data_IF_366815324193
#
_entry.id   IF_366815324193
#
_cell.length_a   1.000
_cell.length_b   1.000
_cell.length_c   1.000
_cell.angle_alpha   90.00
_cell.angle_beta   90.00
_cell.angle_gamma   90.00
#
_symmetry.space_group_name_H-M   'P 1'
#
loop_
_entity.id
_entity.type
_entity.pdbx_description
1 polymer ?
#
# COMPACT_ATOMS: atom_id res chain seq x y z
N UNK A 1 21.74 20.54 -5.32
CA UNK A 1 22.40 19.86 -4.27
C UNK A 1 20.80 19.33 -3.52
N UNK A 2 20.74 17.68 -3.68
CA UNK A 2 19.91 17.11 -3.29
C UNK A 2 19.36 17.70 -1.74
N UNK A 3 18.24 16.89 -1.90
CA UNK A 3 17.44 16.89 -0.03
C UNK A 3 18.69 16.18 0.71
N UNK A 4 18.54 14.80 0.27
CA UNK A 4 19.46 14.08 1.16
C UNK A 4 21.06 14.46 1.82
N UNK A 5 21.38 15.26 0.60
CA UNK A 5 23.18 15.61 0.80
C UNK A 5 23.64 14.37 0.82
N UNK A 6 24.20 14.02 2.19
CA UNK A 6 25.28 13.04 2.63
C UNK A 6 24.34 12.22 3.46
N UNK A 7 23.55 12.26 3.56
CA UNK A 7 22.95 11.48 4.60
C UNK A 7 22.56 9.76 3.44
N UNK A 8 22.33 9.12 4.42
CA UNK A 8 21.66 7.90 4.08
C UNK A 8 20.14 8.25 3.94
N UNK A 9 19.21 8.31 3.52
CA UNK A 9 17.41 8.77 3.61
C UNK A 9 17.22 7.39 2.79
N UNK A 10 16.29 6.14 3.42
CA UNK A 10 15.49 5.12 3.15
C UNK A 10 13.76 5.83 3.06
N UNK A 11 12.83 5.87 2.33
CA UNK A 11 11.69 6.64 2.23
C UNK A 11 10.75 5.12 2.80
N UNK A 12 10.26 4.39 3.78
CA UNK A 12 9.82 3.43 4.34
C UNK A 12 7.89 3.48 3.93
N UNK A 13 7.17 5.07 3.50
CA UNK A 13 6.24 5.47 3.58
C UNK A 13 5.77 5.62 1.94
N UNK A 14 5.79 5.39 0.75
CA UNK A 14 5.77 5.83 -0.37
C UNK A 14 5.01 5.57 -1.12
N UNK A 15 3.62 5.85 -1.91
CA UNK A 15 2.93 5.06 -2.38
C UNK A 15 2.93 5.17 -3.54
N UNK A 16 2.66 4.55 -4.78
CA UNK A 16 2.04 4.54 -5.82
C UNK A 16 0.42 4.53 -6.07
N UNK A 17 0.44 5.46 -6.93
CA UNK A 17 -1.14 6.28 -7.90
C UNK A 17 -0.94 5.13 -8.66
N UNK A 18 -2.26 3.69 -8.98
CA UNK A 18 -2.42 3.39 -9.93
C UNK A 18 -3.56 3.69 -10.87
N UNK A 19 -3.36 3.34 -11.85
CA UNK A 19 -4.01 3.41 -12.97
C UNK A 19 -4.79 2.34 -13.21
N UNK A 20 -6.25 2.62 -14.23
CA UNK A 20 -6.72 2.06 -14.52
C UNK A 20 -6.76 0.26 -14.59
N UNK A 21 -5.25 0.14 -15.47
CA UNK A 21 -5.08 -1.24 -16.47
C UNK A 21 -4.28 -1.54 -14.97
N UNK A 22 -3.58 -1.06 -13.71
CA UNK A 22 -2.56 -0.99 -13.20
C UNK A 22 -2.60 -2.71 -12.57
N UNK A 23 -4.09 -3.61 -12.24
CA UNK A 23 -4.44 -4.87 -12.18
C UNK A 23 -4.35 -5.38 -13.05
N UNK A 24 -5.07 -4.83 -13.72
CA UNK A 24 -5.53 -5.94 -15.39
C UNK A 24 -4.07 -6.17 -16.08
N UNK A 25 -3.13 -5.12 -16.12
CA UNK A 25 -2.00 -5.50 -17.03
C UNK A 25 -1.03 -6.79 -16.32
N UNK A 26 -1.42 -7.04 -15.62
CA UNK A 26 -0.47 -7.65 -13.98
C UNK A 26 -1.17 -9.24 -13.98
N UNK A 27 -2.77 -9.09 -13.88
CA UNK A 27 -3.13 -10.42 -14.27
C UNK A 27 -3.16 -11.41 -15.26
N UNK A 28 -2.97 -12.81 -14.37
CA UNK A 28 -3.01 -14.24 -15.27
C UNK A 28 -4.66 -14.33 -16.35
N UNK A 29 -4.43 -14.63 -17.40
CA UNK A 29 -5.66 -14.43 -18.36
C UNK A 29 -6.84 -15.77 -17.58
N UNK A 30 -6.77 -16.02 -16.68
CA UNK A 30 -7.44 -17.21 -15.41
C UNK A 30 -7.90 -16.18 -14.23
N UNK A 31 -7.45 -15.13 -14.41
CA UNK A 31 -7.51 -14.59 -13.08
C UNK A 31 -7.97 -13.12 -13.56
N UNK A 32 -8.21 -12.28 -14.55
CA UNK A 32 -9.08 -11.26 -15.25
C UNK A 32 -10.54 -11.57 -14.61
N UNK A 33 -11.40 -12.31 -14.67
CA UNK A 33 -12.79 -12.05 -14.78
C UNK A 33 -12.74 -12.05 -13.15
N UNK A 34 -11.66 -12.25 -12.06
CA UNK A 34 -11.97 -12.52 -10.37
C UNK A 34 -11.53 -10.62 -9.84
N UNK A 35 -10.28 -9.96 -11.37
CA UNK A 35 -9.97 -8.71 -10.77
C UNK A 35 -10.87 -7.65 -10.24
N UNK A 36 -10.75 -6.86 -9.62
CA UNK A 36 -12.12 -5.46 -9.21
C UNK A 36 -11.53 -4.44 -10.42
N UNK A 37 -12.81 -4.37 -10.88
CA UNK A 37 -12.25 -2.82 -11.45
C UNK A 37 -11.95 -1.89 -10.62
N UNK A 38 -10.98 -0.94 -10.89
CA UNK A 38 -10.79 0.35 -10.28
C UNK A 38 -10.99 1.70 -10.34
N UNK A 39 -12.43 1.12 -11.22
CA UNK A 39 -13.39 2.27 -11.51
C UNK A 39 -14.26 3.02 -10.48
N UNK A 40 -14.54 2.12 -9.34
CA UNK A 40 -15.56 2.12 -8.16
C UNK A 40 -14.83 3.25 -7.85
N UNK A 41 -13.24 3.30 -7.25
CA UNK A 41 -12.61 3.91 -6.88
C UNK A 41 -12.59 5.73 -7.02
N UNK A 42 -13.47 5.95 -8.24
CA UNK A 42 -13.11 7.08 -9.27
C UNK A 42 -14.73 8.25 -9.67
N UNK A 43 -15.13 7.08 -9.07
CA UNK A 43 -17.01 7.54 -8.69
C UNK A 43 -16.83 8.87 -7.41
N UNK A 44 -15.68 9.09 -6.85
CA UNK A 44 -15.70 10.59 -6.52
C UNK A 44 -14.87 10.77 -7.30
N UNK A 45 -15.93 12.23 -7.58
CA UNK A 45 -15.19 13.58 -8.41
C UNK A 45 -14.16 13.93 -8.40
N UNK A 46 -14.07 14.19 -7.31
CA UNK A 46 -12.64 14.70 -6.53
C UNK A 46 -11.12 13.89 -6.88
N UNK A 47 -11.46 12.42 -6.24
CA UNK A 47 -10.07 11.36 -7.23
C UNK A 47 -10.06 11.40 -8.63
N UNK A 48 -11.40 11.41 -9.38
CA UNK A 48 -10.85 12.00 -10.93
C UNK A 48 -10.33 12.82 -11.49
N UNK A 49 -10.80 14.01 -10.74
CA UNK A 49 -10.40 15.05 -10.98
C UNK A 49 -8.99 15.12 -10.92
N UNK A 50 -8.49 14.66 -9.94
CA UNK A 50 -7.04 14.22 -9.34
C UNK A 50 -6.30 13.41 -10.37
N UNK A 51 -6.72 12.63 -10.85
CA UNK A 51 -6.30 11.41 -11.35
C UNK A 51 -5.79 11.91 -12.88
N UNK A 52 -6.67 12.69 -13.93
CA UNK A 52 -7.09 13.31 -14.98
C UNK A 52 -6.42 14.55 -14.60
N UNK A 53 -5.52 15.60 -13.62
CA UNK A 53 -4.94 16.41 -13.61
C UNK A 53 -3.31 15.76 -13.56
N UNK A 54 -3.47 14.87 -12.18
CA UNK A 54 -2.05 13.58 -12.50
C UNK A 54 -1.18 13.72 -13.92
N UNK A 55 -2.43 12.49 -14.72
CA UNK A 55 -1.82 12.55 -16.28
C UNK A 55 -1.64 13.40 -17.14
N UNK A 56 -2.18 14.56 -16.76
CA UNK A 56 -1.82 15.49 -17.90
C UNK A 56 -0.34 16.08 -17.61
N UNK A 57 -0.37 16.52 -16.24
CA UNK A 57 1.09 16.86 -15.83
C UNK A 57 2.20 16.00 -16.14
N UNK A 58 1.89 15.07 -15.96
CA UNK A 58 3.01 13.57 -16.19
C UNK A 58 3.24 14.12 -18.03
N UNK A 59 1.91 14.24 -18.73
CA UNK A 59 2.20 14.09 -20.15
C UNK A 59 2.96 15.23 -20.56
N UNK A 60 2.80 16.52 -20.02
CA UNK A 60 3.34 18.16 -20.18
C UNK A 60 5.39 18.04 -19.55
N UNK A 61 5.78 17.28 -18.73
CA UNK A 61 6.78 16.73 -17.97
C UNK A 61 7.96 15.71 -19.48
N UNK A 62 6.67 15.35 -19.73
CA UNK A 62 7.49 14.09 -20.81
C UNK A 62 7.52 15.24 -22.25
N UNK A 63 7.23 16.10 -22.39
CA UNK A 63 6.98 16.69 -23.91
C UNK A 63 8.02 18.17 -23.70
N UNK A 64 8.27 18.86 -22.05
CA UNK A 64 9.03 20.29 -21.81
C UNK A 64 10.03 20.00 -20.86
N UNK A 65 11.35 19.87 -20.80
CA UNK A 65 12.03 19.63 -20.04
C UNK A 65 11.67 20.73 -19.01
N UNK A 66 11.50 21.86 -19.40
CA UNK A 66 11.27 23.31 -18.34
C UNK A 66 9.92 23.06 -17.93
N UNK A 67 9.04 22.14 -18.33
CA UNK A 67 8.41 22.26 -16.99
C UNK A 67 8.69 20.31 -16.34
N UNK A 68 9.02 20.10 -16.30
CA UNK A 68 10.49 19.05 -16.08
C UNK A 68 11.22 19.62 -14.54
N UNK A 69 12.05 20.99 -14.80
CA UNK A 69 13.16 21.23 -13.73
C UNK A 69 11.96 21.64 -13.61
N UNK A 70 10.77 22.79 -13.08
CA UNK A 70 9.88 23.44 -12.25
C UNK A 70 9.57 22.40 -11.62
N UNK A 71 9.22 20.93 -11.81
CA UNK A 71 8.70 20.38 -10.97
C UNK A 71 9.53 19.91 -9.90
N UNK A 72 10.81 19.72 -10.21
CA UNK A 72 11.97 19.50 -9.91
C UNK A 72 12.48 20.30 -8.79
N UNK A 73 12.59 21.61 -9.20
CA UNK A 73 12.71 22.95 -8.09
C UNK A 73 11.77 22.76 -7.08
N UNK A 74 10.56 22.67 -7.10
CA UNK A 74 9.14 22.48 -6.38
C UNK A 74 9.13 21.42 -5.88
N UNK A 75 10.29 20.11 -6.13
CA UNK A 75 10.03 18.66 -5.61
C UNK A 75 9.67 18.63 -3.85
N UNK A 76 10.06 19.84 -2.95
CA UNK A 76 9.85 19.65 -1.46
C UNK A 76 8.65 20.71 -1.17
N UNK A 77 8.41 21.13 -2.40
CA UNK A 77 7.86 23.10 -1.24
C UNK A 77 6.34 22.22 -0.95
N UNK A 78 5.56 21.10 -1.75
CA UNK A 78 4.69 20.76 -1.66
C UNK A 78 4.25 19.41 -1.28
N UNK A 79 4.22 18.62 0.05
CA UNK A 79 4.05 17.84 0.32
C UNK A 79 2.97 17.03 0.44
N UNK A 80 2.02 17.76 0.28
CA UNK A 80 0.75 16.93 -0.35
C UNK A 80 -0.02 17.01 -1.30
N UNK A 81 1.04 16.85 -2.47
CA UNK A 81 0.14 17.18 -4.13
C UNK A 81 0.00 15.96 -4.38
N UNK A 82 0.40 14.48 -3.99
CA UNK A 82 -0.15 13.23 -4.08
C UNK A 82 0.38 12.92 -5.99
N UNK A 83 -1.08 12.97 -6.49
CA UNK A 83 -1.37 12.53 -7.82
C UNK A 83 -0.59 13.67 -8.89
N UNK A 84 0.12 14.84 -8.72
CA UNK A 84 0.78 15.27 -9.17
C UNK A 84 2.30 15.33 -9.10
N UNK A 85 2.93 14.42 -8.10
CA UNK A 85 3.86 14.36 -8.33
C UNK A 85 4.62 13.14 -9.31
N UNK A 86 6.53 14.06 -9.28
CA UNK A 86 7.48 13.04 -9.99
C UNK A 86 7.03 11.44 -9.43
N UNK A 87 6.56 11.03 -10.57
CA UNK A 87 6.26 9.27 -10.26
C UNK A 87 5.59 8.77 -9.42
N UNK A 88 4.72 9.63 -9.28
CA UNK A 88 3.22 9.27 -8.86
C UNK A 88 2.79 7.76 -9.03
N UNK A 89 2.90 7.49 -10.61
CA UNK A 89 2.00 6.59 -11.40
C UNK A 89 3.37 5.77 -12.45
N UNK A 90 4.54 6.37 -12.79
CA UNK A 90 5.48 6.17 -13.65
C UNK A 90 6.46 5.64 -13.07
N UNK A 91 7.16 4.59 -12.84
CA UNK A 91 8.40 3.91 -12.28
C UNK A 91 9.51 4.59 -12.78
N UNK A 92 10.01 5.15 -14.27
CA UNK A 92 10.67 6.04 -14.41
C UNK A 92 11.22 7.47 -13.88
N UNK A 93 9.94 7.93 -13.93
CA UNK A 93 9.87 8.96 -13.27
C UNK A 93 10.27 9.08 -11.47
N UNK A 94 9.69 8.06 -11.08
CA UNK A 94 9.89 7.60 -9.55
C UNK A 94 11.24 7.31 -9.08
N UNK A 95 12.54 6.65 -10.42
CA UNK A 95 13.57 6.66 -9.86
C UNK A 95 14.15 7.70 -10.31
N UNK A 96 13.48 8.78 -10.95
CA UNK A 96 14.50 10.04 -11.25
C UNK A 96 14.23 11.14 -10.38
N UNK A 97 12.80 11.01 -9.76
CA UNK A 97 12.62 11.68 -8.27
C UNK A 97 13.37 10.96 -6.90
N UNK A 98 13.78 9.75 -6.72
CA UNK A 98 14.96 9.62 -5.92
C UNK A 98 16.38 10.20 -6.54
N UNK A 99 16.74 10.00 -8.12
CA UNK A 99 17.87 10.91 -7.92
C UNK A 99 17.72 12.40 -7.19
N UNK A 100 16.74 13.11 -7.98
CA UNK A 100 16.51 14.56 -7.16
C UNK A 100 16.63 14.57 -5.87
N UNK A 101 15.76 13.37 -4.89
CA UNK A 101 16.20 13.59 -3.49
C UNK A 101 17.31 13.65 -2.96
N UNK A 102 17.87 12.38 -3.75
CA UNK A 102 19.10 11.78 -3.21
C UNK A 102 19.12 10.63 -1.75
N UNK A 103 17.47 9.99 -2.74
CA UNK A 103 17.15 9.27 -1.57
C UNK A 103 17.93 7.75 -1.87
N UNK A 104 18.11 6.63 -1.00
CA UNK A 104 18.96 5.77 -1.22
C UNK A 104 17.61 4.55 -1.48
N UNK A 105 16.49 4.18 -1.03
CA UNK A 105 15.90 3.35 -1.42
C UNK A 105 14.58 3.89 -0.90
N UNK A 106 13.34 3.72 -1.53
CA UNK A 106 11.89 3.77 -1.22
C UNK A 106 11.20 2.38 -1.33
N UNK A 107 10.16 2.54 0.07
CA UNK A 107 9.28 1.33 -0.14
C UNK A 107 7.79 1.83 -1.05
N UNK A 108 7.72 1.15 -1.60
CA UNK A 108 6.32 1.27 -2.77
C UNK A 108 5.32 0.90 -2.20
N UNK A 109 4.90 1.21 -1.72
CA UNK A 109 2.89 0.98 -1.18
C UNK A 109 2.01 1.04 -1.98
N UNK A 110 1.06 0.05 -2.48
CA UNK A 110 -0.13 0.22 -3.31
C UNK A 110 -1.07 0.99 -2.26
N UNK A 111 -1.90 1.44 -3.43
CA UNK A 111 -3.30 2.71 -2.60
C UNK A 111 -4.38 2.39 -3.13
N UNK A 112 -5.18 2.31 -4.24
CA UNK A 112 -6.40 2.15 -4.99
C UNK A 112 -6.68 0.83 -4.58
N UNK A 113 -5.76 0.18 -5.10
CA UNK A 113 -5.83 -1.35 -6.05
C UNK A 113 -5.47 -2.19 -4.49
N UNK A 114 -5.13 -1.70 -3.16
CA UNK A 114 -4.94 -2.40 -2.07
C UNK A 114 -6.28 -2.41 -1.83
N UNK A 115 -6.99 -1.17 -1.46
CA UNK A 115 -8.20 -1.36 -1.14
C UNK A 115 -9.43 -2.07 -1.88
N UNK A 116 -9.19 -2.31 -2.86
CA UNK A 116 -10.16 -2.64 -3.51
C UNK A 116 -10.24 -4.29 -3.41
N UNK A 117 -9.31 -4.95 -2.67
CA UNK A 117 -9.03 -6.70 -2.43
C UNK A 117 -8.86 -6.81 -1.30
N UNK A 118 -7.88 -5.64 -0.50
CA UNK A 118 -8.09 -6.28 1.16
C UNK A 118 -9.47 -6.29 1.68
N UNK A 119 -10.55 -5.94 1.30
CA UNK A 119 -11.59 -5.61 1.91
C UNK A 119 -12.96 -5.95 0.96
N UNK A 120 -12.47 -6.66 0.30
CA UNK A 120 -13.46 -8.05 -0.19
C UNK A 120 -13.91 -9.09 0.86
N UNK A 121 -15.41 -9.42 0.53
CA UNK A 121 -15.48 -10.16 1.05
C UNK A 121 -15.52 -12.00 0.30
N UNK A 122 -15.43 -11.59 -0.65
CA UNK A 122 -14.94 -12.71 -1.38
C UNK A 122 -13.62 -13.40 -1.52
N UNK A 123 -13.67 -14.96 -0.93
CA UNK A 123 -12.40 -15.57 -0.50
C UNK A 123 -11.68 -15.95 -1.96
N UNK A 124 -12.24 -16.10 -2.93
CA UNK A 124 -11.64 -15.79 -4.58
C UNK A 124 -11.00 -14.74 -4.88
N UNK A 125 -12.15 -13.54 -4.90
CA UNK A 125 -11.32 -12.46 -5.47
C UNK A 125 -10.04 -12.00 -4.06
N UNK A 126 -10.18 -12.33 -3.56
CA UNK A 126 -8.66 -11.80 -2.34
C UNK A 126 -7.52 -12.50 -2.38
N UNK A 127 -7.83 -13.86 -2.54
CA UNK A 127 -6.44 -14.81 -3.22
C UNK A 127 -6.07 -14.33 -4.33
N UNK A 128 -6.64 -14.29 -5.50
CA UNK A 128 -6.20 -14.37 -6.75
C UNK A 128 -5.95 -12.80 -6.67
N UNK A 129 -6.44 -11.68 -6.57
CA UNK A 129 -6.31 -10.58 -6.06
C UNK A 129 -4.88 -9.81 -5.49
N UNK A 130 -4.88 -10.44 -4.40
CA UNK A 130 -3.56 -10.27 -3.12
C UNK A 130 -2.99 -10.83 -4.68
N UNK A 131 -2.06 -11.98 -5.20
CA UNK A 131 -1.48 -12.47 -6.07
C UNK A 131 -1.58 -11.45 -6.80
N UNK A 132 -2.26 -11.08 -7.73
CA UNK A 132 -2.25 -9.81 -9.15
C UNK A 132 -1.01 -8.25 -8.34
N UNK A 133 -2.23 -7.93 -7.42
CA UNK A 133 -1.26 -6.98 -7.12
C UNK A 133 0.18 -6.89 -6.27
N UNK A 134 0.78 -8.40 -5.70
CA UNK A 134 1.81 -8.47 -5.72
C UNK A 134 2.35 -8.27 -6.97
N UNK A 135 2.09 -9.04 -7.76
CA UNK A 135 2.83 -9.58 -9.23
C UNK A 135 2.93 -8.03 -9.71
N UNK A 136 1.98 -6.79 -9.33
CA UNK A 136 1.76 -5.36 -10.66
C UNK A 136 2.86 -4.87 -9.57
N UNK A 137 2.55 -4.87 -8.55
CA UNK A 137 3.41 -4.08 -7.46
C UNK A 137 5.19 -4.59 -7.31
N UNK A 138 5.31 -5.65 -8.00
CA UNK A 138 6.94 -6.30 -8.46
C UNK A 138 7.25 -5.95 -9.72
N UNK A 139 6.67 -5.59 -10.66
CA UNK A 139 6.82 -5.24 -11.79
C UNK A 139 6.62 -3.94 -12.07
N UNK A 140 6.19 -2.90 -11.19
CA UNK A 140 6.45 -1.49 -11.15
C UNK A 140 8.11 -1.40 -10.44
N UNK A 141 8.29 -1.98 -9.63
CA UNK A 141 9.88 -1.64 -8.67
C UNK A 141 10.43 -1.80 -9.56
N UNK A 142 10.28 -3.22 -10.67
CA UNK A 142 11.71 -3.43 -11.02
C UNK A 142 12.23 -3.34 -12.21
N UNK A 143 12.39 -1.50 -12.20
CA UNK A 143 13.21 -1.28 -13.36
C UNK A 143 14.49 -0.01 -12.46
N UNK A 144 14.01 -0.37 -11.31
CA UNK A 144 15.21 0.32 -10.28
C UNK A 144 15.36 -0.58 -9.24
N UNK A 145 16.50 -1.03 -8.40
CA UNK A 145 16.61 -1.59 -7.23
C UNK A 145 16.74 -1.24 -6.13
N UNK A 146 16.57 0.53 -6.22
CA UNK A 146 16.13 1.28 -5.03
C UNK A 146 14.89 1.81 -5.16
N UNK A 147 13.97 1.12 -5.57
CA UNK A 147 12.68 0.71 -5.30
C UNK A 147 11.90 -0.58 -4.92
N UNK A 148 11.33 -0.47 -3.92
CA UNK A 148 10.96 -1.52 -2.89
C UNK A 148 9.48 -2.22 -2.85
N UNK A 149 9.05 -2.98 -4.11
CA UNK A 149 7.71 -2.95 -3.98
C UNK A 149 7.07 -4.20 -2.39
N UNK A 150 6.31 -3.08 -1.85
CA UNK A 150 5.76 -3.71 -0.51
C UNK A 150 3.91 -4.24 -1.23
N UNK A 151 3.93 -5.23 -1.37
CA UNK A 151 2.47 -6.37 -1.17
C UNK A 151 1.64 -6.41 -0.21
N UNK A 152 0.73 -7.30 -0.67
CA UNK A 152 -0.09 -7.67 0.35
C UNK A 152 -0.29 -9.33 0.69
N UNK A 153 -0.58 -9.50 2.08
CA UNK A 153 -0.78 -11.20 2.25
C UNK A 153 -2.15 -11.23 3.16
N UNK A 154 -3.32 -11.28 2.49
CA UNK A 154 -4.16 -11.31 3.66
C UNK A 154 -4.58 -12.82 4.31
N UNK A 155 -4.00 -12.44 5.79
CA UNK A 155 -4.02 -13.55 6.87
C UNK A 155 -4.88 -14.14 7.34
N UNK A 156 -6.74 -13.24 6.72
CA UNK A 156 -7.64 -13.96 6.81
C UNK A 156 -8.45 -14.81 5.88
N UNK A 157 -6.71 -15.42 5.04
CA UNK A 157 -7.10 -16.39 4.43
C UNK A 157 -6.89 -17.90 4.99
N UNK A 158 -6.54 -17.39 5.80
CA UNK A 158 -5.80 -19.03 6.72
C UNK A 158 -4.23 -19.20 6.44
N UNK A 159 -3.51 -19.72 7.37
CA UNK A 159 -2.12 -19.80 7.27
C UNK A 159 -1.74 -20.50 6.04
N UNK A 160 -2.15 -21.52 5.01
CA UNK A 160 -1.48 -22.09 4.32
C UNK A 160 -1.65 -21.30 2.98
N UNK A 161 -2.92 -20.47 2.79
CA UNK A 161 -3.08 -19.71 1.56
C UNK A 161 -2.22 -18.42 1.86
N UNK A 162 -1.89 -17.89 3.21
CA UNK A 162 -1.31 -16.66 3.51
C UNK A 162 0.15 -17.09 2.97
N UNK A 163 0.83 -17.80 3.57
CA UNK A 163 2.01 -18.86 3.03
C UNK A 163 2.32 -19.25 1.85
N UNK A 164 1.45 -18.93 0.92
CA UNK A 164 1.61 -19.38 -0.66
C UNK A 164 1.69 -18.14 -1.40
N UNK A 165 0.52 -17.60 -0.61
CA UNK A 165 0.65 -15.65 -1.70
C UNK A 165 1.96 -15.36 -1.12
N UNK A 166 2.35 -15.34 0.08
CA UNK A 166 3.97 -14.83 0.71
C UNK A 166 4.81 -15.35 -0.07
N UNK A 167 5.14 -16.87 -0.37
CA UNK A 167 6.04 -17.23 -1.57
C UNK A 167 6.21 -16.98 -2.90
N UNK A 168 5.01 -16.93 -3.09
CA UNK A 168 4.75 -16.50 -4.58
C UNK A 168 4.94 -15.05 -5.04
N UNK A 169 4.78 -14.29 -3.86
CA UNK A 169 4.62 -12.40 -3.88
C UNK A 169 6.10 -12.45 -4.20
N UNK A 170 7.11 -12.95 -2.90
CA UNK A 170 8.41 -12.76 -2.90
C UNK A 170 9.16 -13.34 -4.66
N UNK A 171 8.52 -14.01 -4.69
CA UNK A 171 9.14 -14.90 -6.41
C UNK A 171 8.81 -14.15 -7.75
N UNK A 172 7.84 -13.05 -7.64
CA UNK A 172 6.85 -11.97 -8.42
C UNK A 172 7.75 -10.55 -8.29
N UNK A 173 9.37 -10.58 -6.65
CA UNK A 173 9.56 -9.59 -6.77
C UNK A 173 9.42 -8.38 -5.77
N UNK A 174 8.60 -8.61 -4.88
CA UNK A 174 8.25 -7.67 -3.45
C UNK A 174 9.41 -8.32 -2.95
N UNK A 175 9.58 -7.05 -2.14
CA UNK A 175 10.66 -6.71 -0.75
C UNK A 175 9.72 -7.39 0.58
N UNK A 176 8.84 -7.14 0.38
CA UNK A 176 7.77 -7.13 2.12
C UNK A 176 6.33 -7.28 1.76
N UNK A 177 5.59 -7.12 2.89
CA UNK A 177 4.36 -7.12 2.66
C UNK A 177 3.46 -6.33 3.51
N UNK A 178 2.23 -5.43 3.29
CA UNK A 178 1.50 -5.44 4.32
C UNK A 178 0.70 -6.24 4.99
N UNK A 179 0.45 -7.04 6.02
CA UNK A 179 -0.37 -8.17 7.04
C UNK A 179 -1.65 -7.40 7.47
N UNK A 180 -2.50 -8.00 7.25
CA UNK A 180 -4.14 -8.00 8.11
C UNK A 180 -3.72 -7.46 9.52
N UNK A 181 -4.39 -7.02 10.18
CA UNK A 181 -4.06 -6.53 11.91
C UNK A 181 -5.05 -7.40 12.59
N UNK A 182 -6.40 -7.19 12.35
CA UNK A 182 -7.38 -7.93 12.69
C UNK A 182 -8.58 -8.49 12.39
N UNK A 183 -7.93 -9.07 11.05
CA UNK A 183 -8.85 -9.55 9.97
C UNK A 183 -9.45 -11.37 11.00
N UNK A 184 -10.50 -11.15 10.97
CA UNK A 184 -11.30 -12.68 11.38
C UNK A 184 -11.16 -14.19 9.87
N UNK A 185 -10.43 -15.24 10.39
CA UNK A 185 -10.12 -16.32 9.47
C UNK A 185 -11.07 -17.47 9.73
N UNK A 186 -11.23 -18.02 8.83
CA UNK A 186 -12.78 -19.34 8.49
C UNK A 186 -12.05 -20.58 9.61
N UNK A 187 -10.41 -20.70 9.87
CA UNK A 187 -10.22 -21.20 11.16
C UNK A 187 -10.57 -20.78 12.64
N UNK A 188 -10.85 -19.29 12.39
CA UNK A 188 -11.06 -18.82 13.56
C UNK A 188 -9.96 -18.98 14.84
N UNK A 189 -8.76 -18.81 13.80
CA UNK A 189 -7.31 -19.15 15.16
C UNK A 189 -6.58 -17.66 14.85
N UNK A 190 -5.85 -17.16 16.12
CA UNK A 190 -4.97 -16.07 16.09
C UNK A 190 -3.82 -15.97 15.23
N UNK A 191 -3.85 -15.19 14.55
CA UNK A 191 -2.21 -14.85 13.95
C UNK A 191 -1.15 -15.00 14.56
N UNK A 192 -1.31 -15.22 15.81
CA UNK A 192 0.09 -15.81 16.95
C UNK A 192 -0.07 -17.14 17.05
N UNK A 193 -1.48 -18.33 16.32
CA UNK A 193 -1.06 -19.90 16.46
C UNK A 193 0.16 -20.22 15.80
N UNK A 194 0.48 -21.31 16.38
CA UNK A 194 1.46 -22.53 15.99
C UNK A 194 1.60 -22.20 13.99
N UNK A 195 0.02 -22.30 13.30
CA UNK A 195 -0.06 -22.57 12.36
C UNK A 195 0.26 -21.81 11.64
N UNK A 196 0.62 -20.28 11.58
CA UNK A 196 1.08 -19.14 10.93
C UNK A 196 2.60 -19.03 11.81
N UNK A 197 3.24 -19.90 12.31
CA UNK A 197 4.77 -19.74 12.47
C UNK A 197 5.27 -19.74 10.94
N UNK A 198 5.41 -20.43 10.41
CA UNK A 198 5.76 -20.73 9.22
C UNK A 198 5.67 -19.23 7.62
N UNK A 199 4.85 -18.28 8.52
CA UNK A 199 4.65 -17.01 7.68
C UNK A 199 5.80 -16.14 8.50
N UNK A 200 5.72 -16.52 9.87
CA UNK A 200 7.03 -15.33 10.18
C UNK A 200 8.32 -15.93 10.28
N UNK A 201 8.66 -17.36 9.57
CA UNK A 201 9.84 -17.68 9.49
C UNK A 201 9.90 -17.40 8.05
N UNK A 202 8.73 -17.31 7.16
CA UNK A 202 9.39 -16.60 6.08
C UNK A 202 9.90 -15.46 5.83
N UNK A 203 9.13 -14.40 6.50
CA UNK A 203 9.70 -13.23 6.80
C UNK A 203 11.61 -13.44 7.37
N UNK A 204 11.58 -14.02 8.10
CA UNK A 204 13.00 -14.09 8.61
C UNK A 204 13.85 -14.70 7.54
N UNK A 205 13.74 -15.60 7.23
CA UNK A 205 14.24 -16.44 6.20
C UNK A 205 14.75 -15.26 4.84
N UNK A 206 13.61 -14.54 4.41
CA UNK A 206 14.04 -13.87 3.34
C UNK A 206 14.69 -12.23 3.84
N UNK A 207 14.79 -12.16 5.31
CA UNK A 207 15.19 -11.12 6.02
C UNK A 207 14.49 -9.90 5.46
N UNK A 208 13.26 -9.85 5.45
CA UNK A 208 12.06 -9.08 4.87
C UNK A 208 11.26 -8.64 6.15
N UNK A 209 11.48 -6.78 6.69
CA UNK A 209 10.35 -6.86 7.69
C UNK A 209 8.97 -7.22 7.12
N UNK A 210 7.68 -7.35 8.07
CA UNK A 210 6.55 -7.01 7.63
C UNK A 210 6.03 -5.92 7.72
N UNK A 211 4.93 -5.27 7.14
CA UNK A 211 4.84 -3.90 7.26
C UNK A 211 3.20 -4.24 7.85
N UNK A 212 3.15 -2.95 9.11
CA UNK A 212 1.71 -2.89 9.19
C UNK A 212 1.12 -1.29 9.06
N UNK A 213 -0.08 -1.09 7.81
CA UNK A 213 -0.13 0.15 7.67
C UNK A 213 -1.64 0.13 8.14
N UNK A 214 -1.88 1.59 8.27
CA UNK A 214 -3.27 2.10 8.73
C UNK A 214 -4.13 1.57 7.04
N UNK A 215 -5.62 1.55 8.07
CA UNK A 215 -6.73 0.75 6.29
C UNK A 215 -6.64 -0.50 6.38
N UNK A 216 -4.97 -0.96 7.03
CA UNK A 216 -5.08 -2.48 6.16
C UNK A 216 -6.59 -3.73 6.85
N UNK A 217 -7.10 -3.05 8.07
CA UNK A 217 -8.05 -3.28 8.77
C UNK A 217 -9.61 -3.24 8.35
N UNK A 218 -10.10 -3.72 7.73
CA UNK A 218 -11.38 -3.45 7.56
C UNK A 218 -12.73 -3.45 8.23
N UNK A 219 -12.71 -4.61 9.18
CA UNK A 219 -13.33 -4.95 10.19
C UNK A 219 -13.10 -4.09 12.00
N UNK A 220 -11.74 -3.69 11.95
CA UNK A 220 -11.58 -3.47 13.59
C UNK A 220 -12.54 -1.89 13.76
N UNK A 221 -12.99 -1.90 14.94
CA UNK A 221 -13.26 -0.86 15.20
C UNK A 221 -13.01 -0.18 16.82
N UNK A 222 -12.33 0.39 16.78
CA UNK A 222 -11.49 0.67 17.97
C UNK A 222 -12.68 1.40 19.40
N UNK A 223 -13.57 2.17 18.65
CA UNK A 223 -14.89 2.85 18.95
C UNK A 223 -16.49 2.35 18.23
N UNK A 224 -17.14 2.16 19.10
CA UNK A 224 -18.41 1.94 18.43
C UNK A 224 -19.20 3.17 17.43
N UNK A 225 -19.86 2.83 16.46
CA UNK A 225 -20.23 3.97 15.75
C UNK A 225 -21.38 5.28 16.76
N UNK A 226 -21.66 4.54 17.66
CA UNK A 226 -22.77 5.93 18.56
C UNK A 226 -22.11 6.39 19.73
N UNK A 227 -20.79 6.04 19.61
CA UNK A 227 -19.90 6.74 20.79
C UNK A 227 -19.83 7.96 19.81
N UNK A 228 -19.30 7.51 18.08
CA UNK A 228 -18.50 8.67 17.44
C UNK A 228 -19.88 9.68 16.80
N UNK A 229 -20.71 9.40 16.96
CA UNK A 229 -22.22 10.23 16.74
C UNK A 229 -22.31 11.08 17.44
N UNK A 230 -21.71 12.36 17.78
CA UNK A 230 -21.97 13.37 18.85
C UNK A 230 -22.90 14.65 17.88
N UNK A 231 -23.36 14.29 16.92
CA UNK A 231 -24.03 15.41 16.09
C UNK A 231 -23.13 16.84 15.49
N UNK A 232 -22.13 16.19 14.88
CA UNK A 232 -21.11 17.09 14.56
C UNK A 232 -20.63 16.38 13.32
N UNK A 233 -20.39 17.34 12.28
CA UNK A 233 -19.93 17.30 10.41
C UNK A 233 -18.45 16.50 11.07
N UNK A 234 -18.12 15.32 10.52
CA UNK A 234 -17.01 14.47 10.59
C UNK A 234 -15.88 15.64 9.80
N UNK A 235 -14.71 16.46 10.11
CA UNK A 235 -13.88 17.09 9.74
C UNK A 235 -13.02 16.69 8.83
N UNK A 236 -12.73 17.13 7.68
CA UNK A 236 -11.85 16.50 6.77
C UNK A 236 -10.24 17.03 6.63
N UNK A 237 -9.88 16.34 7.65
CA UNK A 237 -8.76 16.24 7.66
C UNK A 237 -7.80 15.54 6.45
N UNK A 238 -7.38 16.68 6.12
CA UNK A 238 -6.41 16.78 4.60
C UNK A 238 -5.54 15.36 4.64
N UNK A 239 -5.54 14.38 3.47
CA UNK A 239 -4.52 13.29 3.35
C UNK A 239 -5.96 12.66 2.60
N UNK A 240 -5.62 11.01 2.93
CA UNK A 240 -6.19 10.13 2.01
C UNK A 240 -7.36 9.70 2.61
N UNK A 241 -8.04 10.36 3.51
CA UNK A 241 -9.29 9.60 4.00
C UNK A 241 -10.25 10.80 5.15
N UNK A 242 -11.87 11.14 5.10
CA UNK A 242 -11.95 11.70 5.89
C UNK A 242 -11.87 11.66 7.35
N UNK A 243 -11.37 11.80 8.35
CA UNK A 243 -11.27 11.17 9.60
C UNK A 243 -11.62 12.37 10.82
N UNK A 244 -12.99 11.74 11.39
CA UNK A 244 -13.00 12.71 12.45
C UNK A 244 -11.86 12.92 13.62
N UNK A 245 -11.79 13.83 14.46
CA UNK A 245 -10.34 13.48 15.56
C UNK A 245 -10.49 12.64 16.35
N UNK A 246 -11.76 11.80 16.73
CA UNK A 246 -11.65 10.60 17.54
C UNK A 246 -10.79 9.10 16.22
N UNK A 247 -11.26 9.28 15.09
CA UNK A 247 -11.27 8.44 13.90
C UNK A 247 -8.60 9.15 14.38
N UNK A 248 -8.36 9.79 14.00
CA UNK A 248 -7.33 10.03 14.08
C UNK A 248 -6.57 9.63 15.17
N UNK A 249 -7.10 9.40 16.44
CA UNK A 249 -7.04 9.09 17.51
C UNK A 249 -6.79 7.30 17.16
N UNK A 250 -7.82 6.53 16.97
CA UNK A 250 -7.95 5.57 17.21
C UNK A 250 -7.16 4.80 15.63
N UNK A 251 -6.66 5.30 14.81
CA UNK A 251 -6.03 4.64 13.74
C UNK A 251 -5.11 3.73 14.27
N UNK A 252 -3.93 3.90 15.01
CA UNK A 252 -2.94 2.97 15.64
C UNK A 252 -3.29 1.81 15.95
N UNK A 253 -4.61 2.00 16.71
CA UNK A 253 -4.82 1.03 17.83
C UNK A 253 -4.90 -0.44 17.53
N UNK A 254 -5.41 -0.81 16.34
CA UNK A 254 -5.04 -2.20 15.22
C UNK A 254 -3.62 -2.96 15.49
N UNK A 255 -2.97 -1.78 15.13
CA UNK A 255 -1.61 -2.18 14.98
C UNK A 255 -0.81 -2.46 16.47
N UNK A 256 -1.63 -1.49 17.35
CA UNK A 256 -0.67 -1.68 19.22
C UNK A 256 -1.04 -3.31 19.37
N UNK A 257 -2.12 -3.48 19.01
CA UNK A 257 -2.80 -4.86 19.37
C UNK A 257 -2.09 -5.81 18.99
N UNK A 258 -2.20 -5.50 17.89
CA UNK A 258 -1.37 -6.35 17.17
C UNK A 258 0.32 -7.21 17.83
N UNK A 259 0.85 -5.91 17.48
CA UNK A 259 1.95 -6.05 18.31
C UNK A 259 2.18 -6.80 19.31
N UNK A 260 1.22 -6.07 20.37
CA UNK A 260 1.22 -6.64 21.73
C UNK A 260 0.98 -8.13 21.56
N UNK A 261 -0.17 -8.63 20.82
CA UNK A 261 -0.19 -9.86 20.36
C UNK A 261 0.68 -10.57 20.12
N UNK A 262 1.77 -9.96 19.00
CA UNK A 262 3.08 -10.82 18.85
C UNK A 262 3.82 -11.13 19.74
N UNK A 263 4.02 -9.83 20.67
CA UNK A 263 4.90 -9.96 21.57
C UNK A 263 4.55 -10.97 23.14
N UNK A 264 3.51 -10.81 23.45
CA UNK A 264 2.85 -11.34 24.67
C UNK A 264 2.90 -12.78 24.29
N UNK A 265 2.32 -13.47 23.06
CA UNK A 265 2.31 -14.77 22.97
C UNK A 265 3.80 -15.45 22.27
N UNK A 266 4.43 -14.55 22.36
CA UNK A 266 6.39 -14.78 22.29
C UNK A 266 6.73 -15.66 20.49
N UNK A 267 5.50 -14.82 19.58
CA UNK A 267 6.20 -14.86 17.84
C UNK A 267 7.14 -14.34 17.59
N UNK A 268 8.01 -13.32 18.14
CA UNK A 268 9.49 -13.34 18.60
C UNK A 268 10.69 -13.41 19.22
N UNK A 269 10.29 -14.91 19.95
CA UNK A 269 10.95 -15.73 20.46
C UNK A 269 11.38 -16.63 19.70
#
# INVERSE_FOLDING_TARGET
MSYAQHRKIIDADSHVIELDDFLMAAAKDEDKGLIPDMSSQKELPVIQAGLDRGRELFKKRQEDPAVMAKFEESILDNTKSGWNRIGAFNPQERSHALDVFGYSMQWILPTFAFHQIAHTEDSKVLDRGARTLNRAMGKFCSSDDRLKAIGYVPLQLGPAKALDILQEGFSEGCYSFMIDTNEPNDANISFTHPDFDPIWEAFVKAKAPFVVHVAVNGHYKAVSDSFKNNGKTELELGGDAPTGELGLMTINSSAELFLSAMIFDGVFE
#
